data_IF_561372169364
#
_entry.id   IF_561372169364
#
_cell.length_a   1.000
_cell.length_b   1.000
_cell.length_c   1.000
_cell.angle_alpha   90.00
_cell.angle_beta   90.00
_cell.angle_gamma   90.00
#
_symmetry.space_group_name_H-M   'P 1'
#
loop_
_entity.id
_entity.type
_entity.pdbx_description
1 polymer ?
#
# COMPACT_ATOMS: atom_id res chain seq x y z
N UNK A 1 -29.47 -11.78 -8.19
CA UNK A 1 -28.40 -10.72 -7.85
C UNK A 1 -27.08 -10.72 -8.61
N UNK A 2 -27.30 -10.30 -9.56
CA UNK A 2 -26.06 -10.05 -10.90
C UNK A 2 -25.83 -9.04 -10.86
N UNK A 3 -25.51 -8.06 -9.96
CA UNK A 3 -24.67 -6.95 -9.86
C UNK A 3 -22.90 -7.19 -9.17
N UNK A 4 -22.98 -8.38 -8.26
CA UNK A 4 -21.59 -8.34 -7.59
C UNK A 4 -20.49 -8.45 -7.98
N UNK A 5 -20.36 -9.30 -9.60
CA UNK A 5 -18.86 -9.63 -9.81
C UNK A 5 -18.14 -8.49 -10.43
N UNK A 6 -18.99 -8.35 -11.28
CA UNK A 6 -18.64 -6.75 -12.00
C UNK A 6 -17.87 -5.50 -10.69
N UNK A 7 -18.50 -5.35 -9.77
CA UNK A 7 -18.78 -4.26 -8.80
C UNK A 7 -17.23 -4.52 -8.20
N UNK A 8 -17.25 -5.85 -7.94
CA UNK A 8 -16.13 -6.22 -6.79
C UNK A 8 -14.98 -5.74 -7.84
N UNK A 9 -15.10 -6.65 -8.98
CA UNK A 9 -13.59 -6.07 -9.75
C UNK A 9 -13.06 -4.71 -9.95
N UNK A 10 -13.99 -3.43 -9.78
CA UNK A 10 -14.59 -2.66 -10.37
C UNK A 10 -13.55 -1.83 -8.89
N UNK A 11 -13.68 -2.40 -8.15
CA UNK A 11 -13.62 -2.19 -7.21
C UNK A 11 -11.99 -2.05 -6.21
N UNK A 12 -11.65 -3.59 -6.89
CA UNK A 12 -10.00 -3.99 -6.55
C UNK A 12 -9.50 -3.14 -7.47
N UNK A 13 -9.73 -2.59 -8.94
CA UNK A 13 -8.98 -1.46 -9.52
C UNK A 13 -9.20 -0.56 -9.57
N UNK A 14 -10.43 0.20 -8.97
CA UNK A 14 -9.73 2.03 -8.41
C UNK A 14 -9.21 1.42 -7.47
N UNK A 15 -9.13 1.15 -6.51
CA UNK A 15 -8.39 0.95 -5.31
C UNK A 15 -7.11 0.61 -5.47
N UNK A 16 -6.32 -0.41 -6.05
CA UNK A 16 -5.54 -0.10 -6.54
C UNK A 16 -4.58 0.95 -7.44
N UNK A 17 -5.15 1.46 -7.69
CA UNK A 17 -5.36 2.92 -8.49
C UNK A 17 -4.96 3.61 -7.94
N UNK A 18 -5.82 3.87 -6.79
CA UNK A 18 -5.48 4.99 -5.67
C UNK A 18 -4.46 5.11 -4.95
N UNK A 19 -4.05 3.28 -4.71
CA UNK A 19 -3.06 3.13 -3.75
C UNK A 19 -1.39 3.36 -4.49
N UNK A 20 -1.78 3.35 -6.26
CA UNK A 20 -0.19 2.85 -6.78
C UNK A 20 0.07 4.66 -6.55
N UNK A 21 -1.37 5.64 -6.93
CA UNK A 21 -0.96 6.67 -7.19
C UNK A 21 -0.76 7.24 -5.71
N UNK A 22 -0.89 7.30 -4.10
CA UNK A 22 -0.58 7.20 -3.17
C UNK A 22 0.68 6.95 -2.68
N UNK A 23 1.13 6.11 -2.95
CA UNK A 23 2.78 5.28 -2.69
C UNK A 23 3.47 6.29 -3.69
N UNK A 24 2.99 6.36 -4.90
CA UNK A 24 3.96 7.04 -5.78
C UNK A 24 4.44 8.69 -5.28
N UNK A 25 3.16 9.22 -5.02
CA UNK A 25 3.24 10.43 -4.12
C UNK A 25 4.10 10.81 -2.93
N UNK A 26 3.89 9.61 -2.24
CA UNK A 26 4.98 9.49 -0.98
C UNK A 26 6.11 9.37 -1.61
N UNK A 27 6.47 8.29 -2.41
CA UNK A 27 8.17 8.22 -3.21
C UNK A 27 8.72 9.68 -3.44
N UNK A 28 8.04 10.25 -3.97
CA UNK A 28 7.74 11.68 -4.96
C UNK A 28 8.50 12.56 -3.87
N UNK A 29 7.64 12.93 -2.85
CA UNK A 29 7.88 13.58 -1.64
C UNK A 29 9.06 13.45 -0.91
N UNK A 30 9.26 11.93 -0.68
CA UNK A 30 10.45 11.58 0.26
C UNK A 30 11.89 11.92 -0.85
N UNK A 31 11.48 11.57 -2.24
CA UNK A 31 13.10 12.07 -3.00
C UNK A 31 13.45 13.84 -3.06
N UNK A 32 12.05 14.29 -2.86
CA UNK A 32 12.24 15.97 -3.44
C UNK A 32 12.72 16.15 -1.89
N UNK A 33 12.38 15.93 -0.52
CA UNK A 33 12.85 16.35 0.75
C UNK A 33 14.35 15.53 0.49
N UNK A 34 14.38 14.77 -0.01
CA UNK A 34 16.17 14.30 -0.35
C UNK A 34 17.01 15.53 -0.45
N UNK A 35 16.85 15.78 -2.15
CA UNK A 35 17.00 16.82 -2.60
C UNK A 35 17.30 18.01 -2.31
N UNK A 36 16.45 18.50 -1.76
CA UNK A 36 16.09 19.93 -0.50
C UNK A 36 17.02 20.12 0.90
N UNK A 37 16.83 18.87 1.20
CA UNK A 37 17.52 18.56 2.88
C UNK A 37 19.21 18.41 2.44
N UNK A 38 19.48 18.11 1.66
CA UNK A 38 20.82 18.41 0.73
C UNK A 38 21.24 19.84 1.06
N UNK A 39 20.32 20.98 0.40
CA UNK A 39 20.85 21.90 0.60
C UNK A 39 20.52 23.26 1.70
N UNK A 40 20.29 22.84 2.71
CA UNK A 40 20.35 23.31 3.99
C UNK A 40 21.75 23.69 4.76
N UNK A 41 22.17 24.59 4.18
CA UNK A 41 23.29 24.87 4.83
C UNK A 41 23.39 25.63 5.92
N UNK A 42 24.06 25.03 7.20
CA UNK A 42 24.31 25.85 8.19
C UNK A 42 25.57 25.86 8.02
N UNK A 43 26.00 27.44 8.26
CA UNK A 43 27.14 27.81 8.51
C UNK A 43 27.86 27.48 10.27
N UNK A 44 28.52 26.28 10.24
CA UNK A 44 28.68 26.38 11.43
C UNK A 44 30.50 27.18 12.17
N UNK A 45 30.31 27.77 12.98
CA UNK A 45 31.33 28.98 13.69
C UNK A 45 32.50 28.74 13.48
N UNK A 46 32.82 27.46 12.88
CA UNK A 46 34.27 26.97 12.79
C UNK A 46 35.00 26.85 11.12
N UNK A 47 33.84 27.53 10.66
CA UNK A 47 34.53 27.49 8.99
C UNK A 47 34.31 25.87 8.43
N UNK A 48 34.01 25.04 8.86
CA UNK A 48 34.04 23.65 8.58
C UNK A 48 32.84 23.05 8.28
N UNK A 49 32.28 23.34 6.75
CA UNK A 49 30.75 22.35 5.86
C UNK A 49 31.12 20.56 6.75
N UNK A 50 30.14 20.49 7.72
CA UNK A 50 29.93 19.48 8.08
C UNK A 50 28.63 18.88 7.56
N UNK A 51 28.26 18.25 6.52
CA UNK A 51 27.42 18.13 6.15
C UNK A 51 26.81 16.20 6.73
N UNK A 52 25.62 16.27 7.71
CA UNK A 52 24.94 14.95 7.68
C UNK A 52 23.83 14.98 8.61
N UNK A 53 22.72 15.80 7.95
CA UNK A 53 21.23 14.49 8.34
C UNK A 53 21.36 14.05 7.92
N UNK A 54 21.38 12.43 8.80
CA UNK A 54 21.42 11.44 8.39
C UNK A 54 19.88 10.69 6.93
N UNK A 55 20.13 10.90 5.88
CA UNK A 55 18.90 11.22 4.84
C UNK A 55 18.85 9.70 4.26
N UNK A 56 19.22 8.58 5.33
CA UNK A 56 19.62 7.39 5.10
C UNK A 56 17.89 6.65 5.69
N UNK A 57 17.21 7.66 6.60
CA UNK A 57 15.93 7.26 6.79
C UNK A 57 15.23 7.54 5.47
N UNK A 58 14.73 8.77 5.12
CA UNK A 58 14.17 9.28 3.87
C UNK A 58 14.35 8.61 2.70
N UNK A 59 15.65 8.32 2.59
CA UNK A 59 15.74 7.15 1.54
C UNK A 59 15.31 5.39 1.75
N UNK A 60 15.73 5.03 2.69
CA UNK A 60 14.84 3.74 3.04
C UNK A 60 13.03 4.37 2.40
N UNK A 61 12.57 5.07 3.36
CA UNK A 61 11.08 5.11 2.93
C UNK A 61 10.80 5.53 1.47
N UNK A 62 11.53 5.78 0.70
CA UNK A 62 11.12 5.95 -0.47
C UNK A 62 11.13 4.93 -1.40
N UNK A 63 12.63 4.21 -1.27
CA UNK A 63 12.58 2.81 -1.63
C UNK A 63 11.52 1.64 -1.40
N UNK A 64 11.16 1.90 -0.02
CA UNK A 64 9.32 1.41 0.49
C UNK A 64 8.25 1.73 -0.13
N UNK A 65 8.30 2.90 -0.30
CA UNK A 65 6.83 3.37 -0.94
C UNK A 65 7.05 2.77 -2.59
N UNK A 66 8.05 2.62 -2.88
CA UNK A 66 8.41 2.15 -4.69
C UNK A 66 8.42 0.95 -4.60
N UNK A 67 8.58 0.16 -3.58
CA UNK A 67 8.44 -1.17 -3.91
C UNK A 67 6.62 -1.68 -3.13
N UNK A 68 5.65 -0.72 -2.59
CA UNK A 68 4.69 -0.65 -2.44
C UNK A 68 3.73 -0.41 -3.61
N UNK A 69 4.28 0.22 -4.71
CA UNK A 69 3.91 1.00 -5.72
C UNK A 69 3.75 -0.44 -6.51
N UNK A 70 5.06 -0.94 -6.80
CA UNK A 70 5.17 -2.32 -7.84
C UNK A 70 3.96 -3.21 -7.09
N UNK A 71 3.60 -3.32 -6.17
CA UNK A 71 2.66 -4.35 -5.33
C UNK A 71 1.61 -4.00 -5.60
N UNK A 72 0.97 -3.06 -5.36
CA UNK A 72 -0.33 -2.17 -5.77
C UNK A 72 -0.44 -2.46 -7.79
N UNK A 73 0.70 -2.24 -8.44
CA UNK A 73 0.42 -2.54 -9.55
C UNK A 73 0.24 -4.33 -9.84
N UNK A 74 1.06 -4.97 -9.00
CA UNK A 74 0.73 -6.44 -8.94
C UNK A 74 -0.97 -6.36 -7.94
N UNK A 75 -1.77 -6.26 -7.75
CA UNK A 75 -3.11 -5.86 -7.22
C UNK A 75 -4.16 -5.92 -9.01
N UNK A 76 -3.70 -4.92 -9.45
CA UNK A 76 -4.49 -4.40 -10.45
C UNK A 76 -4.21 -5.34 -11.82
N UNK A 77 -2.99 -6.02 -11.87
CA UNK A 77 -2.87 -6.91 -13.02
C UNK A 77 -3.43 -8.40 -12.32
N UNK A 78 -3.44 -8.94 -11.27
CA UNK A 78 -3.61 -9.93 -10.91
C UNK A 78 -5.78 -9.93 -11.09
N UNK A 79 -6.06 -8.60 -11.34
CA UNK A 79 -7.61 -8.52 -11.53
C UNK A 79 -7.84 -8.39 -12.41
N UNK A 80 -7.04 -7.88 -13.68
CA UNK A 80 -7.11 -7.95 -14.74
C UNK A 80 -6.93 -9.58 -15.24
N UNK A 81 -5.87 -10.25 -15.20
CA UNK A 81 -5.57 -10.94 -15.64
C UNK A 81 -6.32 -12.49 -14.56
N UNK A 82 -7.35 -12.25 -13.87
CA UNK A 82 -8.22 -12.94 -13.02
C UNK A 82 -7.11 -14.24 -12.27
N UNK A 83 -6.07 -14.30 -12.41
CA UNK A 83 -4.98 -15.33 -11.42
C UNK A 83 -4.78 -15.02 -10.01
N UNK A 84 -5.04 -16.09 -8.98
CA UNK A 84 -5.65 -16.01 -7.89
C UNK A 84 -3.93 -15.83 -7.27
N UNK A 85 -3.04 -16.04 -7.73
CA UNK A 85 -1.47 -16.14 -7.46
C UNK A 85 -0.96 -14.60 -6.87
N UNK A 86 -1.28 -13.46 -7.95
CA UNK A 86 -0.93 -11.88 -7.86
C UNK A 86 -1.87 -11.46 -6.77
N UNK A 87 -2.89 -11.53 -6.60
CA UNK A 87 -3.89 -11.18 -5.29
C UNK A 87 -3.25 -11.52 -4.12
N UNK A 88 -3.24 -13.11 -3.82
CA UNK A 88 -2.59 -13.39 -2.85
C UNK A 88 -1.30 -13.07 -2.49
N UNK A 89 -0.05 -12.79 -3.21
CA UNK A 89 0.82 -12.12 -2.78
C UNK A 89 0.74 -10.66 -2.79
N UNK A 90 -0.16 -9.86 -3.22
CA UNK A 90 -1.00 -8.68 -2.37
C UNK A 90 -0.95 -8.80 -1.43
N UNK A 91 -2.05 -9.95 -0.90
CA UNK A 91 -2.55 -9.77 0.59
C UNK A 91 -1.57 -9.68 1.50
N UNK A 92 -0.54 -10.64 1.20
CA UNK A 92 1.11 -10.98 2.13
C UNK A 92 1.80 -9.77 2.34
N UNK A 93 1.41 -9.36 0.97
CA UNK A 93 3.14 -7.93 1.00
C UNK A 93 1.82 -7.06 2.01
N UNK A 94 0.43 -6.97 1.87
CA UNK A 94 -0.48 -6.12 2.96
C UNK A 94 -0.09 -6.05 4.70
N UNK A 95 0.34 -7.05 4.95
CA UNK A 95 0.76 -7.25 6.30
C UNK A 95 1.56 -6.24 6.75
N UNK A 96 2.33 -5.98 6.24
CA UNK A 96 3.52 -5.19 6.53
C UNK A 96 2.97 -3.71 6.56
N UNK A 97 2.33 -3.08 5.37
CA UNK A 97 2.07 -1.51 5.65
C UNK A 97 0.95 -1.38 6.60
N UNK A 98 0.05 -2.70 7.22
CA UNK A 98 -0.93 -2.47 7.91
C UNK A 98 -0.07 -2.45 9.28
N UNK A 99 1.26 -3.88 9.77
CA UNK A 99 1.50 -3.45 10.63
C UNK A 99 2.12 -2.39 11.10
N UNK A 100 2.68 -1.38 10.25
CA UNK A 100 3.30 0.13 10.61
C UNK A 100 2.44 1.09 10.76
N UNK A 101 1.01 1.25 10.12
CA UNK A 101 0.13 1.99 10.25
C UNK A 101 -0.50 1.75 11.54
N UNK A 102 -0.57 0.76 11.82
CA UNK A 102 -1.00 0.22 13.69
C UNK A 102 -0.14 0.95 14.66
N UNK A 103 1.35 0.48 14.53
CA UNK A 103 2.36 0.90 15.40
C UNK A 103 2.16 2.37 15.60
N UNK A 104 2.23 2.87 14.42
CA UNK A 104 1.64 3.87 14.33
C UNK A 104 0.80 5.16 14.98
N UNK A 105 -0.09 4.85 14.85
CA UNK A 105 -1.49 4.58 15.69
C UNK A 105 -1.30 4.28 17.13
N UNK A 106 -0.60 3.80 17.40
CA UNK A 106 -0.94 3.16 18.89
C UNK A 106 0.39 4.24 19.69
N UNK A 107 1.44 4.31 18.69
CA UNK A 107 2.04 5.71 18.87
C UNK A 107 1.46 7.18 19.33
N UNK A 108 0.50 7.35 18.47
CA UNK A 108 -0.16 8.74 18.73
C UNK A 108 -1.34 8.47 19.31
N UNK A 109 -1.63 7.33 19.69
CA UNK A 109 -2.79 7.07 21.12
C UNK A 109 -2.01 7.11 22.48
N UNK A 110 -0.74 6.36 22.72
CA UNK A 110 0.05 6.62 24.24
C UNK A 110 0.27 7.52 24.33
N UNK A 111 0.62 8.62 23.18
CA UNK A 111 1.41 10.26 23.40
C UNK A 111 0.67 11.10 23.75
N UNK A 112 -0.75 10.90 23.84
CA UNK A 112 -1.68 11.82 23.84
C UNK A 112 -1.91 12.48 22.47
N UNK A 113 -1.54 12.36 21.72
CA UNK A 113 -1.40 13.49 20.42
C UNK A 113 -3.01 14.06 19.94
N UNK A 114 -2.74 15.16 19.48
CA UNK A 114 -3.98 15.92 18.91
C UNK A 114 -4.44 14.97 18.06
N UNK A 115 -6.16 15.22 18.11
CA UNK A 115 -6.84 15.02 17.10
C UNK A 115 -6.52 14.34 15.80
N UNK A 116 -5.93 15.70 15.28
CA UNK A 116 -5.28 16.09 13.85
C UNK A 116 -4.62 15.01 13.53
N UNK A 117 -3.57 14.22 14.02
CA UNK A 117 -2.50 13.10 13.89
C UNK A 117 -3.05 11.76 13.71
N UNK A 118 -4.21 11.43 14.94
CA UNK A 118 -4.99 10.60 15.09
C UNK A 118 -5.79 10.00 13.64
N UNK A 119 -6.36 11.27 13.22
CA UNK A 119 -6.94 11.35 11.51
C UNK A 119 -6.08 10.65 10.16
N UNK A 120 -4.72 12.03 10.35
CA UNK A 120 -3.37 11.57 9.28
C UNK A 120 -3.24 10.23 9.68
N UNK A 121 -3.14 9.12 10.50
CA UNK A 121 -3.12 7.77 10.38
C UNK A 121 -3.81 6.86 10.74
N UNK A 122 -5.16 7.53 11.06
CA UNK A 122 -6.27 6.65 11.03
C UNK A 122 -7.46 6.52 9.75
N UNK A 123 -7.09 7.39 9.14
CA UNK A 123 -7.82 7.27 7.42
C UNK A 123 -7.11 6.45 6.20
N UNK A 124 -5.65 6.77 6.37
CA UNK A 124 -4.69 5.56 5.66
C UNK A 124 -4.94 4.15 6.24
N UNK A 125 -5.08 3.49 7.56
CA UNK A 125 -5.63 2.36 8.05
C UNK A 125 -6.86 2.13 7.51
N UNK A 126 -8.02 3.14 7.89
CA UNK A 126 -8.85 2.54 7.00
C UNK A 126 -8.97 2.07 6.40
N UNK A 127 -8.65 2.89 4.88
CA UNK A 127 -8.26 2.41 3.69
C UNK A 127 -7.56 1.57 2.89
N UNK A 128 -6.33 1.11 3.62
CA UNK A 128 -5.71 -0.20 3.72
C UNK A 128 -6.54 -1.50 3.88
N UNK A 129 -7.64 -1.38 4.92
CA UNK A 129 -8.22 -2.47 5.71
C UNK A 129 -9.80 -2.45 4.47
N UNK A 130 -9.86 -1.00 4.12
CA UNK A 130 -10.95 -1.45 3.03
C UNK A 130 -10.34 -2.60 1.82
N UNK A 131 -9.43 -1.66 1.33
CA UNK A 131 -8.83 -2.64 0.16
C UNK A 131 -8.64 -3.97 0.22
N UNK A 132 -8.08 -4.74 1.42
CA UNK A 132 -7.24 -5.88 1.72
C UNK A 132 -8.99 -6.45 1.71
N UNK A 133 -10.00 -6.42 2.33
CA UNK A 133 -11.69 -7.12 2.47
C UNK A 133 -11.74 -6.91 0.87
N UNK A 134 -11.66 -5.69 0.83
CA UNK A 134 -12.39 -5.73 -1.36
C UNK A 134 -11.82 -7.05 -2.20
N UNK A 135 -10.13 -6.86 -1.60
CA UNK A 135 -9.58 -8.10 -2.59
C UNK A 135 -9.62 -9.18 -1.81
N UNK A 136 -9.93 -9.47 -0.37
CA UNK A 136 -10.20 -10.67 0.02
C UNK A 136 -11.14 -11.65 -0.50
N UNK A 137 -12.41 -10.81 -0.90
CA UNK A 137 -13.91 -10.96 -1.42
C UNK A 137 -13.51 -11.38 -2.81
N UNK A 138 -12.53 -10.71 -3.35
CA UNK A 138 -12.22 -10.96 -4.84
C UNK A 138 -11.73 -12.42 -5.44
N UNK A 139 -10.72 -12.82 -4.51
CA UNK A 139 -9.93 -13.54 -3.83
C UNK A 139 -11.04 -14.99 -3.83
N UNK A 140 -11.83 -14.68 -3.03
CA UNK A 140 -13.16 -15.83 -2.37
C UNK A 140 -13.64 -16.39 -3.53
N UNK A 141 -14.02 -15.05 -4.04
CA UNK A 141 -14.83 -15.51 -5.76
C UNK A 141 -14.31 -16.06 -6.78
N UNK A 142 -13.39 -15.58 -7.12
CA UNK A 142 -12.26 -16.47 -8.05
C UNK A 142 -11.88 -17.62 -8.01
N UNK A 143 -11.55 -18.25 -6.56
CA UNK A 143 -11.55 -19.75 -6.20
C UNK A 143 -12.69 -20.38 -6.35
N UNK A 144 -14.19 -19.99 -6.01
CA UNK A 144 -15.20 -20.37 -6.11
C UNK A 144 -15.76 -20.90 -7.63
N UNK A 145 -15.32 -19.61 -8.47
CA UNK A 145 -15.16 -19.81 -9.76
C UNK A 145 -14.11 -21.17 -10.50
N UNK A 146 -12.87 -21.37 -9.96
CA UNK A 146 -11.94 -22.41 -10.66
C UNK A 146 -12.44 -23.55 -10.07
N UNK A 147 -13.33 -23.59 -8.63
CA UNK A 147 -13.55 -24.61 -8.21
C UNK A 147 -15.31 -25.15 -9.02
N UNK A 148 -15.79 -24.83 -9.11
CA UNK A 148 -16.89 -24.81 -10.46
C UNK A 148 -16.67 -25.22 -11.60
N UNK A 149 -15.85 -24.63 -12.12
CA UNK A 149 -15.06 -24.94 -13.81
C UNK A 149 -14.36 -26.40 -13.59
N UNK A 150 -13.95 -27.08 -12.48
CA UNK A 150 -13.25 -27.93 -12.28
C UNK A 150 -14.05 -29.17 -11.80
N UNK A 151 -15.18 -29.30 -11.51
CA UNK A 151 -16.17 -29.99 -11.06
C UNK A 151 -17.15 -30.14 -12.09
N UNK A 152 -17.30 -29.15 -13.20
CA UNK A 152 -17.97 -29.59 -14.47
C UNK A 152 -17.19 -30.28 -15.38
N UNK A 153 -16.02 -30.21 -15.32
CA UNK A 153 -14.67 -30.99 -16.36
C UNK A 153 -15.07 -32.48 -15.63
N UNK A 154 -14.94 -33.00 -14.55
CA UNK A 154 -15.09 -34.12 -13.89
C UNK A 154 -16.72 -34.74 -14.06
N UNK A 155 -17.61 -34.74 -14.41
CA UNK A 155 -18.82 -34.53 -14.65
C UNK A 155 -18.84 -35.17 -16.28
N UNK A 156 -17.93 -35.27 -16.99
CA UNK A 156 -17.91 -35.47 -18.26
C UNK A 156 -17.47 -36.32 -18.99
N UNK A 157 -16.04 -36.91 -17.74
CA UNK A 157 -15.39 -38.13 -18.15
C UNK A 157 -15.94 -39.12 -17.21
#
# INVERSE_FOLDING_TARGET
MEGGCCNLRMNCIIGGFWLMLYYTALAFLMLYEIDNSVQVKYIDSRGKSSYRKNATGFWVLGVCFLSMTLVSLSLILGTLMRHCAFIIVFLFSQIIPVSVELFYLLIALMYGIETEFVFIYLLPFLYLIYIDVVSYFYLSELRRLQDQKTSIIDIEY
#
